data_IF_853247846208
#
_entry.id   IF_853247846208
#
_cell.length_a   1.000
_cell.length_b   1.000
_cell.length_c   1.000
_cell.angle_alpha   90.00
_cell.angle_beta   90.00
_cell.angle_gamma   90.00
#
_symmetry.space_group_name_H-M   'P 1'
#
loop_
_entity.id
_entity.type
_entity.pdbx_description
1 polymer ?
#
# COMPACT_ATOMS: atom_id res chain seq x y z
N UNK A 1 43.85 12.52 -47.09
CA UNK A 1 45.06 12.96 -47.54
C UNK A 1 45.72 14.11 -46.70
N UNK A 2 46.68 13.98 -45.49
CA UNK A 2 47.99 13.34 -45.09
C UNK A 2 47.97 13.63 -43.66
N UNK A 3 48.24 12.63 -42.64
CA UNK A 3 49.37 11.89 -42.34
C UNK A 3 50.89 13.11 -42.64
N UNK A 4 51.78 13.26 -42.07
CA UNK A 4 52.42 12.94 -40.84
C UNK A 4 53.43 13.44 -40.15
N UNK A 5 53.99 13.68 -39.00
CA UNK A 5 55.39 13.73 -38.71
C UNK A 5 55.46 14.89 -38.63
N UNK A 6 56.70 15.24 -37.70
CA UNK A 6 57.87 14.33 -37.04
C UNK A 6 58.53 14.87 -35.62
N UNK A 7 58.77 14.11 -34.93
CA UNK A 7 59.67 13.61 -33.46
C UNK A 7 60.82 14.61 -33.29
N UNK A 8 61.65 15.12 -32.18
CA UNK A 8 62.48 14.51 -31.43
C UNK A 8 63.15 15.35 -30.53
N UNK A 9 62.67 14.90 -29.14
CA UNK A 9 63.96 14.23 -28.32
C UNK A 9 64.76 14.97 -27.91
N UNK A 10 65.08 15.07 -26.49
CA UNK A 10 66.23 14.95 -25.75
C UNK A 10 66.56 15.18 -24.66
N UNK A 11 66.23 15.15 -23.38
CA UNK A 11 67.13 14.10 -22.10
C UNK A 11 67.82 15.64 -21.43
N UNK A 12 67.71 15.74 -20.20
CA UNK A 12 67.70 14.51 -18.85
C UNK A 12 68.14 15.86 -17.61
N UNK A 13 68.22 15.48 -16.69
CA UNK A 13 68.75 15.70 -15.11
C UNK A 13 68.76 17.00 -14.58
N UNK A 14 68.51 17.26 -13.25
CA UNK A 14 68.16 18.40 -12.35
C UNK A 14 67.27 18.12 -11.15
N UNK A 15 68.27 16.70 -10.30
CA UNK A 15 67.43 16.98 -9.15
C UNK A 15 67.82 18.19 -7.81
N UNK A 16 66.83 19.04 -7.03
CA UNK A 16 67.32 19.00 -6.04
C UNK A 16 65.86 19.41 -5.03
N UNK A 17 65.93 18.82 -3.98
CA UNK A 17 64.90 18.94 -2.98
C UNK A 17 64.85 19.84 -2.71
N UNK A 18 63.87 20.97 -1.99
CA UNK A 18 63.61 21.61 -0.59
C UNK A 18 62.65 21.32 0.08
N UNK A 19 62.55 21.11 1.50
CA UNK A 19 61.63 20.53 2.37
C UNK A 19 61.31 22.35 2.60
N UNK A 20 60.06 22.64 2.37
CA UNK A 20 59.30 23.64 3.26
C UNK A 20 57.95 23.47 3.77
N UNK A 21 58.44 22.65 5.37
CA UNK A 21 57.35 22.97 6.20
C UNK A 21 56.44 24.17 6.15
N UNK A 22 55.50 23.93 5.15
CA UNK A 22 54.35 24.97 5.77
C UNK A 22 52.88 24.52 6.02
N UNK A 23 52.56 24.46 7.69
CA UNK A 23 51.60 24.08 8.40
C UNK A 23 50.27 25.27 7.73
N UNK A 24 49.62 24.78 6.89
CA UNK A 24 48.21 26.03 6.40
C UNK A 24 47.07 24.82 7.01
N UNK A 25 46.78 25.26 8.45
CA UNK A 25 45.78 24.61 9.38
C UNK A 25 44.55 26.06 8.30
N UNK A 26 43.45 25.26 7.83
CA UNK A 26 42.46 26.04 6.92
C UNK A 26 41.49 25.53 6.33
N UNK A 27 40.20 25.36 6.87
CA UNK A 27 39.00 25.20 6.99
C UNK A 27 38.42 24.21 5.58
N UNK A 28 38.78 23.34 5.66
CA UNK A 28 38.13 21.95 4.81
C UNK A 28 36.95 22.32 5.75
N UNK A 29 35.50 22.83 5.38
CA UNK A 29 33.92 22.36 6.00
C UNK A 29 33.65 21.19 5.23
N UNK A 30 33.89 20.06 5.92
CA UNK A 30 33.12 18.75 5.40
C UNK A 30 31.74 18.94 5.01
N UNK A 31 31.47 19.28 3.70
CA UNK A 31 29.74 19.28 3.24
C UNK A 31 30.29 17.63 3.98
N UNK A 32 29.76 17.24 5.03
CA UNK A 32 29.18 15.53 4.85
C UNK A 32 27.74 15.59 4.07
N UNK A 33 27.79 15.34 2.86
CA UNK A 33 26.58 14.99 2.30
C UNK A 33 25.98 13.81 2.75
N UNK A 34 24.90 14.63 2.82
CA UNK A 34 23.48 14.17 3.29
C UNK A 34 22.97 12.95 2.55
N UNK A 35 23.06 11.74 3.16
CA UNK A 35 22.35 10.53 2.82
C UNK A 35 21.55 10.80 2.52
N UNK A 36 20.91 10.59 1.57
CA UNK A 36 19.66 11.08 1.12
C UNK A 36 18.95 9.25 1.89
N UNK A 37 18.31 9.75 2.91
CA UNK A 37 17.77 8.15 3.31
C UNK A 37 17.31 7.10 2.41
N UNK A 38 17.48 6.25 2.51
CA UNK A 38 17.35 4.72 1.95
C UNK A 38 16.25 4.76 1.74
N UNK A 39 15.28 4.79 0.74
CA UNK A 39 13.69 4.14 0.57
C UNK A 39 13.63 3.13 0.20
N UNK A 40 13.07 2.07 1.34
CA UNK A 40 13.26 0.64 0.43
C UNK A 40 11.48 0.48 0.03
N UNK A 41 10.87 0.22 -0.76
CA UNK A 41 10.13 -0.22 -1.85
C UNK A 41 9.55 -1.54 -0.94
N UNK A 42 8.14 -1.04 0.17
CA UNK A 42 7.76 -2.04 0.50
C UNK A 42 6.20 -2.01 0.39
N UNK A 43 5.76 -3.22 0.66
CA UNK A 43 4.22 -3.48 0.46
C UNK A 43 3.45 -4.51 2.16
N UNK A 44 3.04 -3.04 2.73
CA UNK A 44 3.17 -3.26 4.18
C UNK A 44 1.14 -3.60 4.14
N UNK A 45 0.74 -4.76 4.71
CA UNK A 45 -0.77 -5.26 5.03
C UNK A 45 -1.10 -4.60 6.59
N UNK A 46 -2.59 -3.92 6.64
CA UNK A 46 -2.77 -3.56 8.20
C UNK A 46 -3.87 -2.57 8.45
N UNK A 47 -4.43 -2.52 9.67
CA UNK A 47 -5.18 -1.93 9.86
C UNK A 47 -5.40 -0.11 9.51
N UNK A 48 -5.82 0.72 9.12
CA UNK A 48 -5.65 1.80 9.18
C UNK A 48 -6.10 2.13 10.07
N UNK A 49 -5.55 3.24 11.36
CA UNK A 49 -6.07 3.37 12.86
C UNK A 49 -5.42 5.22 12.60
N UNK A 50 -6.28 5.80 13.36
CA UNK A 50 -5.97 6.96 14.13
C UNK A 50 -4.69 6.79 15.22
N UNK A 51 -3.49 7.25 15.48
CA UNK A 51 -2.35 6.94 16.35
C UNK A 51 -2.66 7.50 17.31
N UNK A 52 -3.04 8.86 17.83
CA UNK A 52 -3.40 9.49 19.08
C UNK A 52 -3.96 8.29 20.13
N UNK A 53 -5.36 7.65 19.29
CA UNK A 53 -6.02 6.90 20.32
C UNK A 53 -5.80 5.61 20.03
N UNK A 54 -5.03 5.51 19.14
CA UNK A 54 -4.53 3.64 18.91
C UNK A 54 -3.38 3.56 20.08
N UNK A 55 -2.18 4.79 20.41
CA UNK A 55 -1.24 4.80 21.10
C UNK A 55 -1.51 5.13 22.72
N UNK A 56 -2.78 5.86 22.86
CA UNK A 56 -2.84 6.63 24.40
C UNK A 56 -3.95 5.61 24.67
N UNK A 57 -4.73 4.58 24.38
CA UNK A 57 -5.41 3.63 24.84
C UNK A 57 -6.16 2.41 24.05
N UNK A 58 -5.21 2.16 22.97
CA UNK A 58 -5.54 0.92 22.03
C UNK A 58 -6.88 1.08 21.54
N UNK A 59 -7.35 2.40 21.32
CA UNK A 59 -8.96 2.38 20.70
C UNK A 59 -8.64 2.55 18.84
N UNK A 60 -9.37 1.64 18.30
CA UNK A 60 -8.95 1.10 17.16
C UNK A 60 -10.35 0.24 16.51
N UNK A 61 -10.28 -0.22 15.45
CA UNK A 61 -11.46 -1.25 15.16
C UNK A 61 -12.80 -0.47 14.43
N UNK A 62 -13.60 -1.31 13.70
CA UNK A 62 -14.73 -0.76 13.33
C UNK A 62 -16.05 0.17 13.82
N UNK A 63 -16.07 -0.44 15.41
CA UNK A 63 -16.46 0.54 16.37
C UNK A 63 -16.26 1.53 16.66
N UNK A 64 -14.97 1.96 16.50
CA UNK A 64 -13.58 3.31 16.44
C UNK A 64 -13.96 3.83 15.23
N UNK A 65 -14.19 3.47 14.17
CA UNK A 65 -13.99 4.32 12.55
C UNK A 65 -13.78 5.65 12.67
N UNK A 66 -15.86 5.85 13.12
CA UNK A 66 -16.15 7.12 12.81
C UNK A 66 -15.44 8.07 13.77
N UNK A 67 -14.80 8.18 15.15
CA UNK A 67 -14.06 9.26 16.02
C UNK A 67 -12.91 9.04 15.12
N UNK A 68 -12.19 7.68 14.76
CA UNK A 68 -11.03 7.97 14.21
C UNK A 68 -10.93 8.75 12.54
N UNK A 69 -12.15 8.58 11.80
CA UNK A 69 -12.36 9.63 11.00
C UNK A 69 -12.32 11.31 11.34
N UNK A 70 -12.81 11.08 12.39
CA UNK A 70 -13.46 12.88 12.92
C UNK A 70 -12.10 13.33 13.39
N UNK A 71 -10.98 12.29 14.09
CA UNK A 71 -9.81 13.18 14.75
C UNK A 71 -8.95 13.63 13.32
N UNK A 72 -8.74 12.58 12.26
CA UNK A 72 -8.10 12.47 11.33
C UNK A 72 -8.42 13.66 10.20
N UNK A 73 -9.55 13.99 10.29
CA UNK A 73 -10.44 15.20 9.59
C UNK A 73 -9.67 16.64 10.35
N UNK A 74 -9.67 16.31 11.78
CA UNK A 74 -9.07 17.46 12.21
C UNK A 74 -7.75 17.48 12.57
N UNK A 75 -6.83 16.84 11.80
CA UNK A 75 -5.33 16.82 11.69
C UNK A 75 -4.57 15.88 12.62
N UNK A 76 -5.34 14.99 13.11
CA UNK A 76 -4.47 13.80 13.87
C UNK A 76 -3.93 12.99 12.82
N UNK A 77 -2.69 12.61 13.27
CA UNK A 77 -1.73 11.56 12.64
C UNK A 77 -2.41 10.21 12.50
N UNK A 78 -2.48 9.77 11.43
CA UNK A 78 -2.95 8.44 10.79
C UNK A 78 -2.04 7.66 10.93
N UNK A 79 -2.19 6.29 10.90
CA UNK A 79 -1.23 4.81 10.31
C UNK A 79 -1.85 3.54 10.17
N UNK A 80 -0.81 2.60 9.48
CA UNK A 80 -0.94 1.70 9.78
C UNK A 80 -0.27 0.59 10.75
N UNK A 81 -1.20 -0.15 11.31
CA UNK A 81 -0.95 -1.38 12.24
C UNK A 81 -0.92 -3.03 11.68
N UNK A 82 -0.25 -3.52 11.39
CA UNK A 82 0.48 -4.51 10.88
C UNK A 82 -0.44 -5.36 12.11
N UNK A 83 -0.47 -7.20 11.36
CA UNK A 83 -1.08 -8.07 12.42
C UNK A 83 -0.32 -8.44 13.48
N UNK A 84 1.06 -7.56 13.63
CA UNK A 84 2.14 -8.32 14.58
C UNK A 84 2.24 -6.88 16.06
N UNK A 85 1.30 -6.08 15.40
CA UNK A 85 1.53 -4.60 16.11
C UNK A 85 2.16 -4.08 15.45
N UNK A 86 2.96 -3.65 14.56
CA UNK A 86 3.65 -3.05 13.93
C UNK A 86 3.07 -1.64 13.84
N UNK A 87 3.70 -0.74 14.46
CA UNK A 87 3.03 1.16 13.86
C UNK A 87 3.78 1.79 12.87
N UNK A 88 3.12 1.84 11.39
CA UNK A 88 3.79 2.32 10.47
C UNK A 88 2.88 3.75 10.67
N UNK A 89 3.81 5.13 10.74
CA UNK A 89 2.99 6.15 10.56
C UNK A 89 3.04 6.43 8.66
N UNK A 90 1.43 6.74 8.58
CA UNK A 90 1.37 7.08 7.04
C UNK A 90 1.34 8.27 6.54
N UNK A 91 2.30 8.24 5.66
CA UNK A 91 2.28 9.38 4.68
C UNK A 91 1.96 9.20 3.71
N UNK A 92 1.43 10.03 2.72
CA UNK A 92 1.20 10.37 1.18
C UNK A 92 2.16 10.41 0.25
N UNK A 93 2.24 9.57 -1.20
CA UNK A 93 3.37 9.39 -1.73
C UNK A 93 3.75 10.12 -2.15
N UNK A 94 2.83 11.76 -2.57
CA UNK A 94 2.94 13.09 -3.58
C UNK A 94 3.68 14.03 -2.32
N UNK A 95 4.24 15.25 -2.87
CA UNK A 95 5.22 16.20 -1.59
C UNK A 95 4.48 16.68 -0.43
N UNK A 96 5.08 16.33 0.40
CA UNK A 96 4.22 16.78 1.83
C UNK A 96 2.99 16.19 1.64
N UNK A 97 2.07 15.22 1.07
CA UNK A 97 0.86 14.95 1.13
C UNK A 97 0.70 14.54 2.43
N UNK A 98 -0.52 14.65 3.69
CA UNK A 98 -0.48 14.11 4.82
C UNK A 98 -1.68 12.42 4.30
N UNK A 99 -1.36 11.71 4.80
CA UNK A 99 -2.14 10.33 4.73
C UNK A 99 -3.67 9.90 4.61
N UNK A 100 -3.57 10.98 5.77
CA UNK A 100 -5.51 10.78 6.09
C UNK A 100 -5.94 10.84 4.16
N UNK A 101 -5.16 12.12 3.37
CA UNK A 101 -6.09 12.56 2.16
C UNK A 101 -5.87 11.32 0.96
N UNK A 102 -4.92 9.97 1.37
CA UNK A 102 -5.12 8.83 1.02
C UNK A 102 -5.93 7.67 1.02
N UNK A 103 -5.99 7.90 2.88
CA UNK A 103 -6.14 6.77 3.49
C UNK A 103 -7.69 7.15 4.53
N UNK A 104 -8.20 8.16 4.21
CA UNK A 104 -9.39 8.65 5.46
C UNK A 104 -10.60 7.43 5.12
N UNK A 105 -10.96 7.45 3.74
CA UNK A 105 -11.81 6.34 3.56
C UNK A 105 -11.58 5.10 4.19
N UNK A 106 -10.72 4.72 4.57
CA UNK A 106 -10.04 2.88 4.97
C UNK A 106 -9.61 3.14 6.30
N UNK A 107 -9.98 4.40 6.74
CA UNK A 107 -9.89 4.32 8.68
C UNK A 107 -10.88 2.98 9.29
N UNK A 108 -10.50 2.17 10.17
CA UNK A 108 -10.50 1.02 10.57
C UNK A 108 -10.67 -0.58 9.48
N UNK A 109 -10.38 -0.15 8.53
CA UNK A 109 -10.35 -1.35 7.11
C UNK A 109 -8.53 -1.58 7.14
N UNK A 110 -8.66 -3.03 7.18
CA UNK A 110 -7.48 -3.73 6.98
C UNK A 110 -6.74 -3.70 5.28
N UNK A 111 -5.85 -2.64 5.00
CA UNK A 111 -5.64 -2.43 3.76
C UNK A 111 -4.40 -3.09 3.47
N UNK A 112 -4.13 -3.33 2.29
CA UNK A 112 -2.87 -3.40 1.58
C UNK A 112 -1.88 -2.08 0.93
N UNK A 113 -0.93 -1.48 1.31
CA UNK A 113 -0.64 -0.28 0.83
C UNK A 113 1.15 -1.09 0.16
N UNK A 114 1.33 -0.32 -1.23
CA UNK A 114 2.82 -0.42 -1.78
C UNK A 114 3.03 1.17 -1.63
N UNK A 115 4.28 1.10 -1.44
CA UNK A 115 5.04 2.40 -0.94
C UNK A 115 6.26 2.12 -0.76
N UNK A 116 6.87 3.48 -0.38
CA UNK A 116 8.66 3.64 0.71
C UNK A 116 8.35 3.71 2.25
N UNK A 117 9.42 2.92 2.68
CA UNK A 117 9.25 2.94 4.15
C UNK A 117 10.78 3.91 4.50
N UNK A 118 10.36 4.89 5.13
CA UNK A 118 11.75 5.71 5.89
C UNK A 118 11.76 4.91 7.52
N UNK A 119 12.64 4.88 7.61
CA UNK A 119 13.12 4.66 9.18
C UNK A 119 14.03 5.45 9.75
N UNK A 120 13.54 6.60 10.73
CA UNK A 120 14.61 7.48 11.23
C UNK A 120 14.29 7.29 12.78
N UNK A 121 15.06 8.04 13.75
CA UNK A 121 14.58 7.71 15.03
C UNK A 121 14.12 6.76 15.77
N UNK A 122 13.77 5.76 15.14
CA UNK A 122 12.90 5.03 15.87
C UNK A 122 11.79 5.03 15.16
N UNK A 123 10.89 5.51 13.93
CA UNK A 123 10.02 6.12 13.52
C UNK A 123 10.26 4.85 12.10
N UNK A 124 9.30 4.18 12.14
CA UNK A 124 8.94 3.90 10.53
C UNK A 124 7.71 4.35 10.29
N UNK A 125 7.97 5.07 9.32
CA UNK A 125 7.14 5.83 8.34
C UNK A 125 6.54 5.05 6.83
N UNK A 126 5.77 5.34 6.40
CA UNK A 126 5.40 4.64 5.43
C UNK A 126 4.47 5.68 4.03
N UNK A 127 5.31 6.00 2.86
CA UNK A 127 4.82 6.59 2.20
C UNK A 127 3.78 5.58 0.73
N UNK A 128 2.88 6.28 1.38
CA UNK A 128 1.94 5.28 0.67
C UNK A 128 1.64 5.94 -0.58
N UNK A 129 2.20 4.87 -1.96
CA UNK A 129 2.37 6.01 -3.04
C UNK A 129 1.19 4.97 -3.71
N UNK A 130 0.57 3.67 -3.22
CA UNK A 130 -1.03 3.34 -4.03
C UNK A 130 -1.51 1.76 -2.67
N UNK A 131 -2.71 1.86 -3.29
CA UNK A 131 -3.55 1.11 -2.16
C UNK A 131 -4.09 -0.26 -2.73
N UNK A 132 -3.62 -1.37 -2.56
CA UNK A 132 -4.07 -2.84 -4.03
C UNK A 132 -5.75 -2.96 -2.72
N UNK A 133 -6.14 -3.18 -4.12
CA UNK A 133 -7.91 -3.98 -3.59
C UNK A 133 -7.93 -5.26 -2.97
N UNK A 134 -8.78 -5.75 -2.21
CA UNK A 134 -9.19 -7.15 -2.26
C UNK A 134 -7.70 -7.53 -1.53
N UNK A 135 -6.74 -6.89 -0.57
CA UNK A 135 -5.55 -6.95 0.05
C UNK A 135 -4.37 -7.70 -0.87
N UNK A 136 -4.61 -7.73 -2.51
CA UNK A 136 -3.99 -8.60 -3.55
C UNK A 136 -4.62 -9.26 -4.36
N UNK A 137 -5.62 -9.78 -3.46
CA UNK A 137 -6.25 -11.05 -4.36
C UNK A 137 -7.21 -10.50 -5.68
N UNK A 138 -6.39 -11.57 -6.42
CA UNK A 138 -7.01 -11.18 -7.82
C UNK A 138 -8.71 -11.98 -7.68
N UNK A 139 -9.56 -10.94 -8.52
CA UNK A 139 -10.93 -10.71 -8.53
C UNK A 139 -11.68 -11.78 -9.74
N UNK A 140 -10.89 -12.05 -10.86
CA UNK A 140 -11.06 -12.85 -11.69
C UNK A 140 -10.91 -14.12 -11.38
N UNK A 141 -9.83 -14.93 -10.98
CA UNK A 141 -9.73 -16.09 -9.75
C UNK A 141 -11.27 -16.49 -9.24
N UNK A 142 -11.58 -15.41 -8.46
CA UNK A 142 -13.41 -16.24 -7.50
C UNK A 142 -14.20 -17.23 -8.43
N UNK A 143 -14.29 -15.58 -9.89
CA UNK A 143 -14.89 -16.68 -10.69
C UNK A 143 -14.10 -18.10 -11.47
N UNK A 144 -12.98 -17.63 -11.72
CA UNK A 144 -12.32 -18.77 -12.97
C UNK A 144 -12.05 -20.19 -12.14
N UNK A 145 -11.71 -20.05 -11.10
CA UNK A 145 -10.94 -20.76 -10.82
C UNK A 145 -11.49 -21.36 -8.97
N UNK A 146 -12.86 -20.54 -8.52
CA UNK A 146 -13.34 -20.40 -7.84
C UNK A 146 -12.42 -20.95 -6.08
N UNK A 147 -11.49 -20.08 -6.67
CA UNK A 147 -10.40 -20.22 -4.85
C UNK A 147 -9.87 -18.23 -4.81
N UNK A 148 -10.13 -18.28 -3.62
CA UNK A 148 -9.06 -16.59 -3.40
C UNK A 148 -7.47 -17.18 -3.57
N UNK A 149 -6.88 -16.48 -4.78
CA UNK A 149 -5.63 -16.67 -5.38
C UNK A 149 -4.99 -15.08 -5.16
N UNK A 150 -3.77 -15.50 -4.64
CA UNK A 150 -3.00 -14.11 -4.88
C UNK A 150 -2.73 -13.36 -6.56
N UNK A 151 -2.84 -12.29 -6.51
CA UNK A 151 -2.22 -11.31 -8.00
C UNK A 151 -0.45 -11.50 -7.70
N UNK A 152 -0.14 -11.54 -8.74
CA UNK A 152 1.14 -10.95 -8.86
C UNK A 152 0.92 -9.34 -9.51
N UNK A 153 1.62 -8.53 -8.75
CA UNK A 153 1.87 -7.47 -8.93
C UNK A 153 2.44 -6.85 -10.16
N UNK A 154 3.35 -7.46 -10.75
CA UNK A 154 3.76 -7.28 -12.26
C UNK A 154 2.54 -7.61 -13.05
N UNK A 155 1.17 -8.78 -12.36
CA UNK A 155 -0.05 -8.01 -13.50
C UNK A 155 -1.11 -7.57 -12.90
N UNK A 156 -0.96 -5.69 -12.80
CA UNK A 156 -1.76 -5.04 -12.60
C UNK A 156 -2.54 -4.43 -13.37
N UNK A 157 -3.55 -3.75 -13.12
CA UNK A 157 -4.29 -2.61 -13.84
C UNK A 157 -5.06 -2.10 -13.12
N UNK A 158 -5.27 -0.40 -12.85
CA UNK A 158 -6.44 0.43 -12.22
C UNK A 158 -7.77 0.14 -12.83
N UNK A 159 -8.28 0.64 -11.84
CA UNK A 159 -10.28 0.89 -12.55
C UNK A 159 -10.98 1.77 -11.50
N UNK A 160 -11.41 2.75 -11.75
CA UNK A 160 -11.89 3.58 -10.72
C UNK A 160 -11.05 3.75 -9.69
N UNK A 161 -9.39 4.21 -9.97
CA UNK A 161 -8.77 5.07 -9.05
C UNK A 161 -8.62 4.02 -8.11
N UNK A 162 -8.77 2.37 -8.10
CA UNK A 162 -8.21 1.44 -7.63
C UNK A 162 -7.36 0.31 -8.02
N UNK A 163 -6.31 0.34 -7.46
CA UNK A 163 -5.19 -1.18 -7.78
C UNK A 163 -5.84 -2.16 -7.65
N UNK A 164 -5.88 -3.14 -8.90
CA UNK A 164 -6.12 -4.56 -8.34
C UNK A 164 -4.66 -6.01 -9.42
N UNK A 165 -4.37 -6.63 -8.14
CA UNK A 165 -3.71 -7.69 -8.96
C UNK A 165 -4.11 -9.11 -9.51
N UNK A 166 -3.65 -9.51 -10.43
CA UNK A 166 -3.98 -10.74 -11.52
C UNK A 166 -3.00 -11.76 -11.16
N UNK A 167 -3.76 -12.83 -11.23
CA UNK A 167 -2.43 -14.35 -11.62
C UNK A 167 -1.49 -14.46 -13.02
N UNK A 168 -2.17 -13.67 -13.51
CA UNK A 168 -1.62 -13.72 -14.57
C UNK A 168 -2.21 -12.24 -15.90
N UNK A 169 -1.13 -11.99 -16.81
CA UNK A 169 -1.75 -11.04 -17.72
C UNK A 169 -3.04 -11.19 -18.26
N UNK A 170 -3.24 -12.67 -18.62
CA UNK A 170 -5.00 -12.80 -19.70
C UNK A 170 -5.77 -12.19 -18.31
N UNK A 171 -5.76 -12.80 -17.11
CA UNK A 171 -6.51 -13.02 -15.82
C UNK A 171 -6.55 -10.85 -16.06
N UNK A 172 -6.05 -10.26 -15.82
CA UNK A 172 -6.25 -8.62 -15.83
C UNK A 172 -6.60 -8.41 -17.67
N UNK A 173 -6.56 -8.90 -18.48
CA UNK A 173 -7.04 -8.39 -20.21
C UNK A 173 -8.43 -8.45 -19.73
N UNK A 174 -8.96 -9.73 -19.42
CA UNK A 174 -10.50 -10.28 -19.03
C UNK A 174 -11.21 -9.32 -18.25
N UNK A 175 -10.60 -8.92 -16.78
CA UNK A 175 -10.92 -8.21 -16.06
C UNK A 175 -10.98 -6.61 -16.73
N UNK A 176 -10.84 -5.81 -17.66
CA UNK A 176 -10.28 -4.74 -17.78
C UNK A 176 -11.54 -4.57 -19.17
N UNK A 177 -11.56 -5.81 -19.53
CA UNK A 177 -13.17 -5.66 -20.70
C UNK A 177 -14.03 -5.66 -19.89
N UNK A 178 -14.49 -6.45 -18.43
CA UNK A 178 -15.75 -6.30 -18.11
C UNK A 178 -15.80 -6.50 -16.45
N UNK A 179 -15.03 -5.48 -16.14
CA UNK A 179 -15.17 -4.97 -14.92
C UNK A 179 -15.60 -5.51 -13.65
N UNK A 180 -16.91 -4.67 -14.09
CA UNK A 180 -18.32 -5.27 -13.03
C UNK A 180 -18.32 -6.49 -12.90
N UNK A 181 -18.09 -7.44 -13.75
CA UNK A 181 -18.34 -8.72 -13.19
C UNK A 181 -17.50 -9.14 -12.32
N UNK A 182 -16.35 -8.82 -12.13
CA UNK A 182 -15.73 -9.50 -11.45
C UNK A 182 -15.03 -8.83 -9.96
N UNK A 183 -15.75 -7.21 -9.94
CA UNK A 183 -15.55 -7.09 -9.11
C UNK A 183 -16.81 -7.40 -7.78
N UNK A 184 -16.49 -7.81 -6.63
CA UNK A 184 -17.24 -8.15 -5.47
C UNK A 184 -18.60 -7.55 -5.51
N UNK A 185 -19.74 -7.98 -4.85
CA UNK A 185 -20.97 -7.22 -4.28
C UNK A 185 -20.52 -6.25 -2.99
N UNK A 186 -21.39 -5.21 -3.37
CA UNK A 186 -20.99 -3.77 -1.96
C UNK A 186 -19.74 -2.98 -1.51
N UNK A 187 -19.08 -3.72 -2.93
CA UNK A 187 -17.44 -2.94 -2.95
C UNK A 187 -16.74 -3.70 -1.95
N UNK A 188 -16.54 -4.69 -1.88
CA UNK A 188 -16.46 -5.94 -1.16
C UNK A 188 -16.63 -5.97 0.65
N UNK A 189 -17.86 -5.05 0.72
CA UNK A 189 -18.26 -5.16 2.03
C UNK A 189 -19.41 -6.84 2.09
N UNK A 190 -19.41 -7.49 3.85
CA UNK A 190 -20.08 -8.35 4.02
C UNK A 190 -21.58 -7.82 3.54
N UNK A 191 -21.97 -8.71 3.23
CA UNK A 191 -23.20 -8.60 2.73
C UNK A 191 -24.80 -9.27 4.07
N UNK A 192 -24.11 -10.08 4.67
CA UNK A 192 -24.49 -10.40 6.09
C UNK A 192 -24.78 -9.55 7.21
N UNK A 193 -23.40 -8.39 7.35
CA UNK A 193 -23.11 -7.83 8.31
C UNK A 193 -24.09 -6.41 7.93
N UNK A 194 -23.98 -6.29 6.33
CA UNK A 194 -24.98 -5.55 6.40
C UNK A 194 -26.79 -5.82 6.43
N UNK A 195 -26.90 -6.59 6.16
CA UNK A 195 -28.59 -7.21 6.17
C UNK A 195 -29.25 -7.23 7.48
N UNK A 196 -28.31 -8.05 8.69
CA UNK A 196 -28.72 -8.41 9.48
C UNK A 196 -27.98 -7.62 11.15
N UNK A 197 -27.19 -6.82 10.94
CA UNK A 197 -26.71 -6.02 12.10
C UNK A 197 -26.63 -4.32 11.37
N UNK A 198 -27.15 -3.69 10.19
CA UNK A 198 -27.00 -2.95 9.77
C UNK A 198 -25.80 -1.88 10.13
N UNK A 199 -24.31 -2.91 9.30
CA UNK A 199 -23.06 -2.34 9.73
C UNK A 199 -22.41 -1.95 8.29
N UNK A 200 -21.82 -1.52 8.05
CA UNK A 200 -20.98 -1.92 7.17
C UNK A 200 -19.53 -2.01 7.38
N UNK A 201 -19.03 -3.61 7.23
CA UNK A 201 -18.17 -4.12 7.67
C UNK A 201 -17.56 -4.43 6.14
N UNK A 202 -15.88 -4.25 6.54
CA UNK A 202 -15.34 -4.97 5.27
C UNK A 202 -15.78 -6.74 5.24
N UNK A 203 -15.75 -7.27 4.13
CA UNK A 203 -15.48 -8.38 4.01
C UNK A 203 -14.21 -9.23 3.55
N UNK A 204 -13.86 -10.40 4.47
CA UNK A 204 -12.20 -10.68 4.10
C UNK A 204 -12.10 -11.22 2.40
N UNK A 205 -11.23 -10.87 1.96
CA UNK A 205 -10.97 -11.46 0.28
C UNK A 205 -10.84 -12.85 0.31
N UNK A 206 -10.26 -14.14 1.50
CA UNK A 206 -10.48 -15.00 1.39
C UNK A 206 -11.96 -15.83 1.67
N UNK A 207 -12.51 -15.41 2.28
CA UNK A 207 -14.12 -15.80 3.20
C UNK A 207 -14.85 -15.36 1.97
N UNK A 208 -15.32 -15.79 0.67
CA UNK A 208 -16.13 -15.14 -0.08
C UNK A 208 -17.02 -16.83 -0.94
N UNK A 209 -18.10 -16.58 -1.25
CA UNK A 209 -19.11 -17.16 -2.14
C UNK A 209 -19.39 -16.20 -3.70
N UNK A 210 -20.32 -17.25 -4.40
CA UNK A 210 -20.28 -16.82 -5.70
C UNK A 210 -21.41 -17.34 -5.80
N UNK A 211 -22.65 -16.28 -6.13
CA UNK A 211 -23.59 -16.38 -6.47
C UNK A 211 -24.38 -15.47 -7.57
N UNK A 212 -25.26 -16.42 -8.45
CA UNK A 212 -25.46 -15.85 -9.92
C UNK A 212 -24.85 -15.06 -10.48
N UNK A 213 -23.82 -15.58 -10.39
CA UNK A 213 -22.41 -15.18 -11.14
C UNK A 213 -21.51 -13.62 -10.52
N UNK A 214 -21.96 -13.13 -9.21
CA UNK A 214 -21.47 -12.60 -8.68
C UNK A 214 -20.48 -12.63 -7.26
N UNK A 215 -19.68 -11.97 -6.84
CA UNK A 215 -18.96 -12.49 -5.76
C UNK A 215 -19.66 -11.67 -4.69
N UNK A 216 -19.36 -12.44 -3.59
CA UNK A 216 -19.94 -11.89 -2.00
C UNK A 216 -18.94 -12.33 -1.29
N UNK A 217 -17.98 -11.31 -0.12
CA UNK A 217 -17.16 -10.85 0.63
C UNK A 217 -17.89 -11.28 2.18
N UNK A 218 -17.28 -12.04 2.94
CA UNK A 218 -17.87 -11.71 4.35
C UNK A 218 -16.75 -11.98 5.43
N UNK A 219 -17.21 -11.28 6.77
CA UNK A 219 -16.84 -10.62 7.37
C UNK A 219 -16.04 -11.92 8.31
N UNK A 220 -16.53 -13.41 8.41
CA UNK A 220 -15.90 -14.46 8.92
C UNK A 220 -16.74 -15.43 8.15
N UNK A 221 -16.48 -16.50 8.55
CA UNK A 221 -17.14 -18.01 8.38
C UNK A 221 -18.42 -18.03 8.56
N UNK A 222 -18.92 -17.57 9.86
CA UNK A 222 -19.98 -17.54 10.43
C UNK A 222 -21.51 -16.90 9.30
N UNK A 223 -21.08 -15.52 8.71
CA UNK A 223 -21.28 -14.72 7.76
C UNK A 223 -21.41 -15.67 6.76
N UNK A 224 -20.32 -16.10 6.19
CA UNK A 224 -20.25 -17.00 5.03
C UNK A 224 -21.02 -18.16 4.88
N UNK A 225 -21.70 -19.13 6.02
CA UNK A 225 -22.60 -20.52 6.42
C UNK A 225 -23.64 -19.60 6.41
N UNK A 226 -24.43 -18.73 7.06
CA UNK A 226 -25.23 -17.93 6.99
C UNK A 226 -25.54 -17.33 5.37
N UNK A 227 -25.39 -16.69 4.31
CA UNK A 227 -25.33 -16.19 3.27
C UNK A 227 -25.59 -18.13 2.32
N UNK A 228 -24.43 -18.69 2.72
CA UNK A 228 -24.60 -19.92 1.55
C UNK A 228 -26.21 -21.14 2.07
N UNK A 229 -26.34 -20.89 3.33
CA UNK A 229 -27.95 -21.32 3.61
C UNK A 229 -29.20 -20.95 2.74
N UNK A 230 -29.46 -19.18 2.64
CA UNK A 230 -29.90 -18.87 1.99
C UNK A 230 -29.91 -17.30 1.32
N UNK A 231 -28.94 -17.74 0.46
CA UNK A 231 -28.11 -16.44 -0.34
C UNK A 231 -29.26 -15.61 -1.10
N UNK A 232 -30.27 -16.49 -1.59
CA UNK A 232 -31.37 -15.15 -1.94
C UNK A 232 -31.66 -14.45 -1.01
N UNK A 233 -32.01 -14.31 0.27
CA UNK A 233 -33.05 -13.77 1.20
C UNK A 233 -31.73 -12.36 1.09
N UNK A 234 -30.10 -12.51 1.37
CA UNK A 234 -29.12 -11.24 1.45
C UNK A 234 -29.62 -10.58 0.21
N UNK A 235 -29.51 -11.06 -0.78
CA UNK A 235 -29.49 -10.44 -2.28
C UNK A 235 -30.85 -9.60 -2.48
N UNK A 236 -31.81 -10.05 -1.88
CA UNK A 236 -33.26 -9.47 -2.23
C UNK A 236 -33.09 -8.71 -1.15
N UNK A 237 -32.66 -8.23 -0.07
CA UNK A 237 -32.75 -7.45 1.06
C UNK A 237 -32.29 -6.26 0.71
N UNK A 238 -31.10 -6.09 -0.69
CA UNK A 238 -30.07 -5.33 -0.68
C UNK A 238 -30.70 -4.78 -2.13
N UNK A 239 -31.64 -4.70 -2.74
CA UNK A 239 -31.93 -4.78 -3.49
C UNK A 239 -33.61 -3.76 -3.74
N UNK A 240 -34.25 -3.67 -2.42
CA UNK A 240 -34.93 -2.86 -2.03
C UNK A 240 -34.56 -1.80 -1.49
#
# INVERSE_FOLDING_TARGET
MATMKTQRHIRWTGAMAALALGISVGSGAAFAAQGTPSQESVKITGEVVDLWCYLDHHGHGLKHRKCAITCAEAGNPIGIVDDKGHVYVAMGGEKHQPGRDVLIQRMAETVTVEGRLVREGGVDAVYVDDVVELQGYCPVAYHKMGKAVMGNPEFRAEYNGKTFFFVKAKARDVFLKHPQKFLPALDGKCIVCKVKMHKDVPGNPTIFSVYKGKVYLFASEEQKRAFDENPERFVQAINR
#
